data_IF_497394908040
#
_entry.id   IF_497394908040
#
_cell.length_a   1.000
_cell.length_b   1.000
_cell.length_c   1.000
_cell.angle_alpha   90.00
_cell.angle_beta   90.00
_cell.angle_gamma   90.00
#
_symmetry.space_group_name_H-M   'P 1'
#
loop_
_entity.id
_entity.type
_entity.pdbx_description
1 polymer ?
#
# COMPACT_ATOMS: atom_id res chain seq x y z
N UNK A 1 -38.40 17.53 -12.25
CA UNK A 1 -37.38 17.81 -11.58
C UNK A 1 -36.78 16.21 -11.04
N UNK A 2 -35.80 16.32 -11.87
CA UNK A 2 -35.09 14.36 -11.63
C UNK A 2 -33.69 15.11 -10.99
N UNK A 3 -33.59 14.79 -10.00
CA UNK A 3 -32.80 15.06 -9.01
C UNK A 3 -31.69 13.93 -9.48
N UNK A 4 -30.90 14.20 -10.27
CA UNK A 4 -30.13 12.83 -10.79
C UNK A 4 -29.07 12.56 -9.73
N UNK A 5 -28.44 11.60 -8.72
CA UNK A 5 -27.71 11.41 -7.74
C UNK A 5 -26.77 11.75 -8.40
N UNK A 6 -25.68 13.02 -7.89
CA UNK A 6 -24.26 13.01 -8.47
C UNK A 6 -23.55 11.68 -7.72
N UNK A 7 -23.47 10.74 -8.41
CA UNK A 7 -22.34 9.57 -8.86
C UNK A 7 -21.17 10.42 -7.72
N UNK A 8 -21.10 9.91 -6.30
CA UNK A 8 -19.70 10.39 -6.21
C UNK A 8 -18.83 9.01 -6.59
N UNK A 9 -18.76 9.64 -7.85
CA UNK A 9 -17.08 8.59 -8.55
C UNK A 9 -16.21 9.27 -7.74
N UNK A 10 -15.82 8.22 -6.73
CA UNK A 10 -14.87 8.25 -5.59
C UNK A 10 -13.25 9.22 -6.76
N UNK A 11 -12.80 9.98 -6.46
CA UNK A 11 -11.55 10.87 -6.37
C UNK A 11 -10.65 10.80 -7.33
N UNK A 12 -10.66 11.18 -8.55
CA UNK A 12 -9.57 10.63 -9.32
C UNK A 12 -8.68 11.19 -9.43
N UNK A 13 -7.36 9.95 -8.39
CA UNK A 13 -5.98 10.49 -7.94
C UNK A 13 -4.74 10.35 -9.50
N UNK A 14 -4.67 11.41 -9.62
CA UNK A 14 -3.49 11.36 -10.54
C UNK A 14 -2.29 11.06 -10.14
N UNK A 15 -1.63 10.03 -10.88
CA UNK A 15 -0.14 8.81 -10.51
C UNK A 15 0.73 8.83 -11.28
N UNK A 16 1.83 9.90 -11.53
CA UNK A 16 2.77 9.91 -11.94
C UNK A 16 4.22 9.12 -11.38
N UNK A 17 5.36 8.79 -11.89
CA UNK A 17 6.73 8.41 -10.93
C UNK A 17 7.10 10.18 -10.45
N UNK A 18 7.76 9.81 -9.26
CA UNK A 18 8.60 10.74 -8.51
C UNK A 18 10.03 11.04 -9.46
N UNK A 19 10.25 12.25 -9.00
CA UNK A 19 11.31 12.95 -10.20
C UNK A 19 12.60 12.45 -8.96
N UNK A 20 11.82 12.79 -7.26
CA UNK A 20 13.12 12.42 -6.32
C UNK A 20 13.38 10.91 -6.25
N UNK A 21 14.73 10.79 -6.32
CA UNK A 21 15.24 9.46 -5.94
C UNK A 21 15.84 9.75 -4.16
N UNK A 22 15.03 8.33 -3.55
CA UNK A 22 15.73 8.76 -1.89
C UNK A 22 16.41 7.54 -1.98
N UNK A 23 17.91 7.70 -1.30
CA UNK A 23 18.86 6.94 -1.31
C UNK A 23 18.96 6.05 0.17
N UNK A 24 18.57 4.75 0.28
CA UNK A 24 18.52 4.43 1.52
C UNK A 24 19.63 2.87 1.98
N UNK A 25 19.67 2.75 2.97
CA UNK A 25 21.02 1.88 3.33
C UNK A 25 20.81 0.58 2.49
N UNK A 26 19.92 0.12 2.01
CA UNK A 26 19.82 -1.15 1.04
C UNK A 26 20.27 -0.58 -1.10
N UNK A 27 19.82 0.48 -1.53
CA UNK A 27 19.83 0.91 -2.52
C UNK A 27 18.71 2.65 -2.64
N UNK A 28 18.76 2.72 -3.90
CA UNK A 28 18.14 3.56 -4.57
C UNK A 28 16.67 3.77 -4.53
N UNK A 29 15.37 3.93 -4.31
CA UNK A 29 14.37 4.05 -4.64
C UNK A 29 14.09 5.64 -5.40
N UNK A 30 12.86 4.80 -6.19
CA UNK A 30 11.62 5.55 -6.15
C UNK A 30 10.19 5.46 -6.71
N UNK A 31 9.50 6.41 -6.04
CA UNK A 31 7.94 6.26 -5.66
C UNK A 31 7.17 6.94 -6.88
N UNK A 32 6.06 7.15 -6.51
CA UNK A 32 4.68 7.24 -7.38
C UNK A 32 4.90 8.89 -6.85
N UNK A 33 4.65 10.18 -7.50
CA UNK A 33 4.06 11.18 -7.25
C UNK A 33 2.32 11.12 -7.16
N UNK A 34 1.65 11.66 -5.91
CA UNK A 34 0.53 11.65 -6.05
C UNK A 34 -0.41 12.49 -5.82
N UNK A 35 -1.41 13.06 -6.80
CA UNK A 35 -2.23 14.37 -6.50
C UNK A 35 -3.41 14.35 -6.39
N UNK A 36 -4.10 14.49 -5.89
CA UNK A 36 -5.58 15.08 -5.56
C UNK A 36 -6.46 15.77 -6.26
N UNK A 37 -7.69 15.29 -6.98
CA UNK A 37 -8.96 16.92 -7.30
C UNK A 37 -8.64 18.01 -6.48
N UNK A 38 -8.62 17.06 -4.88
CA UNK A 38 -8.98 17.98 -4.64
C UNK A 38 -7.73 19.10 -3.66
N UNK A 39 -7.51 20.68 -4.49
CA UNK A 39 -6.56 21.56 -3.94
C UNK A 39 -6.07 21.83 -2.77
N UNK A 40 -6.51 21.81 -1.97
CA UNK A 40 -6.38 21.76 -0.90
C UNK A 40 -5.59 20.96 -0.36
N UNK A 41 -5.49 19.49 -0.76
CA UNK A 41 -4.56 18.43 -0.40
C UNK A 41 -3.01 18.39 -0.89
N UNK A 42 -2.57 18.64 -0.57
CA UNK A 42 -1.01 18.19 -0.57
C UNK A 42 -0.55 17.76 -1.54
N UNK A 43 0.31 17.00 -2.86
CA UNK A 43 1.03 15.89 -2.79
C UNK A 43 1.52 15.61 -2.37
N UNK A 44 1.61 14.03 -2.61
CA UNK A 44 2.37 13.12 -1.95
C UNK A 44 2.90 11.84 -2.22
N UNK A 45 4.29 11.80 -2.20
CA UNK A 45 4.94 10.94 -2.49
C UNK A 45 5.08 9.28 -1.97
N UNK A 46 4.61 8.40 -2.89
CA UNK A 46 3.94 7.27 -1.85
C UNK A 46 5.14 6.19 -2.73
N UNK A 47 5.86 5.59 -1.57
CA UNK A 47 6.84 4.40 -1.80
C UNK A 47 6.27 3.19 -1.28
N UNK A 48 5.80 2.38 -2.37
CA UNK A 48 4.55 1.01 -1.87
C UNK A 48 5.49 -0.05 -2.14
N UNK A 49 5.74 -1.10 -0.88
CA UNK A 49 6.39 -2.66 -0.39
C UNK A 49 8.19 -2.48 -0.69
N UNK A 50 7.76 -1.56 0.29
CA UNK A 50 9.62 -1.78 0.86
C UNK A 50 9.62 -2.29 1.60
N UNK A 51 11.02 -3.36 1.49
CA UNK A 51 11.08 -4.42 2.61
C UNK A 51 11.77 -4.02 3.57
N UNK A 52 11.52 -4.59 4.73
CA UNK A 52 12.12 -3.68 6.18
C UNK A 52 12.48 -4.79 6.92
N UNK A 53 12.08 -6.39 6.67
CA UNK A 53 12.51 -7.53 7.58
C UNK A 53 12.89 -8.61 6.23
N UNK A 54 13.41 -9.23 6.87
CA UNK A 54 13.23 -10.85 5.77
C UNK A 54 12.85 -12.45 7.30
N UNK A 55 12.34 -13.34 6.94
CA UNK A 55 11.91 -14.33 7.00
C UNK A 55 12.45 -15.10 5.72
N UNK A 56 13.89 -16.14 6.15
CA UNK A 56 14.35 -16.54 4.95
C UNK A 56 13.44 -17.41 5.43
N UNK A 57 13.31 -18.23 3.87
CA UNK A 57 12.47 -19.85 3.93
C UNK A 57 12.93 -21.19 4.72
N UNK A 58 11.97 -21.38 5.71
CA UNK A 58 12.06 -22.31 6.20
C UNK A 58 12.72 -21.98 8.15
N UNK A 59 11.77 -22.46 9.15
CA UNK A 59 12.44 -22.72 10.48
C UNK A 59 12.54 -21.72 11.12
N UNK A 60 11.98 -20.27 10.36
CA UNK A 60 12.37 -18.88 11.34
C UNK A 60 11.13 -18.21 12.05
N UNK A 61 9.73 -19.78 11.82
CA UNK A 61 8.54 -18.88 12.52
C UNK A 61 8.90 -18.80 13.69
N UNK A 62 8.50 -18.35 14.50
CA UNK A 62 8.21 -17.41 15.76
C UNK A 62 9.94 -16.99 16.16
N UNK A 63 10.83 -16.65 15.35
CA UNK A 63 12.01 -15.89 15.71
C UNK A 63 11.87 -14.33 15.16
N UNK A 64 12.69 -13.60 15.63
CA UNK A 64 12.88 -11.82 15.75
C UNK A 64 13.21 -12.06 13.99
N UNK A 65 12.86 -10.95 13.09
CA UNK A 65 13.22 -10.91 11.81
C UNK A 65 14.36 -10.76 11.60
N UNK A 66 14.65 -10.78 10.58
CA UNK A 66 16.73 -10.52 10.34
C UNK A 66 16.53 -9.44 9.14
N UNK A 67 17.23 -8.61 9.16
CA UNK A 67 17.55 -7.29 8.20
C UNK A 67 17.20 -8.05 6.47
N UNK A 68 16.57 -6.92 5.95
CA UNK A 68 16.24 -7.42 4.29
C UNK A 68 17.86 -7.72 3.79
N UNK A 69 17.82 -8.85 3.46
CA UNK A 69 18.69 -8.94 2.50
C UNK A 69 19.22 -8.53 1.05
N UNK A 70 17.80 -8.42 0.46
CA UNK A 70 18.24 -7.85 -1.02
C UNK A 70 18.61 -6.38 -0.37
N UNK A 71 19.79 -6.14 -1.57
CA UNK A 71 20.61 -4.84 -1.85
C UNK A 71 20.69 -4.76 -3.24
N UNK A 72 20.33 -3.46 -3.83
CA UNK A 72 20.15 -3.62 -5.27
C UNK A 72 20.91 -2.32 -5.73
N UNK A 73 21.90 -2.50 -6.94
CA UNK A 73 23.04 -1.16 -7.12
C UNK A 73 21.94 -0.18 -8.12
N UNK A 74 20.77 -0.51 -8.73
CA UNK A 74 20.20 0.52 -9.56
C UNK A 74 19.46 1.11 -8.94
N UNK A 75 17.99 2.15 -9.57
CA UNK A 75 17.11 2.64 -8.63
C UNK A 75 16.02 1.92 -9.00
N UNK A 76 15.62 1.55 -7.59
CA UNK A 76 14.30 0.70 -7.72
C UNK A 76 13.16 1.27 -7.74
N UNK A 77 12.19 0.55 -8.23
CA UNK A 77 10.73 1.52 -8.77
C UNK A 77 10.04 0.90 -7.67
N UNK A 78 9.07 1.35 -6.55
CA UNK A 78 8.43 0.89 -5.20
C UNK A 78 7.09 1.92 -5.58
N UNK A 79 6.12 1.09 -6.72
CA UNK A 79 5.38 1.55 -7.14
C UNK A 79 4.05 0.65 -6.79
N UNK A 80 4.15 -0.53 -6.56
CA UNK A 80 3.47 -1.48 -6.30
C UNK A 80 3.29 -2.44 -4.65
N UNK A 81 2.11 -2.39 -3.97
CA UNK A 81 2.11 -3.08 -3.09
C UNK A 81 2.41 -4.52 -3.20
N UNK A 82 3.18 -4.83 -1.75
CA UNK A 82 3.72 -6.38 -1.74
C UNK A 82 2.60 -6.99 -1.03
N UNK A 83 2.69 -8.64 -1.38
CA UNK A 83 1.79 -9.76 -0.48
C UNK A 83 1.91 -9.11 1.15
N UNK A 84 0.37 -9.31 1.08
CA UNK A 84 0.07 -8.98 3.04
C UNK A 84 0.25 -10.53 3.68
N UNK A 85 0.35 -10.05 4.39
CA UNK A 85 0.47 -11.95 5.82
C UNK A 85 -0.56 -12.53 5.65
N UNK A 86 -0.23 -13.77 5.77
CA UNK A 86 -1.50 -14.70 5.83
C UNK A 86 -2.71 -14.37 7.18
N UNK A 87 -3.97 -14.33 6.39
CA UNK A 87 -4.53 -14.14 7.13
C UNK A 87 -6.14 -15.13 6.49
N UNK A 88 -7.00 -14.95 7.63
CA UNK A 88 -8.11 -16.30 7.14
C UNK A 88 -9.10 -15.05 5.82
N UNK A 89 -9.26 -16.20 4.43
CA UNK A 89 -9.92 -15.72 3.83
C UNK A 89 -11.16 -15.50 4.47
N UNK A 90 -12.15 -14.13 4.51
CA UNK A 90 -13.21 -14.16 4.75
C UNK A 90 -14.23 -13.62 3.55
N UNK A 91 -15.36 -14.33 3.27
CA UNK A 91 -16.19 -14.20 2.43
C UNK A 91 -17.32 -12.36 2.67
N UNK A 92 -17.35 -11.80 1.77
CA UNK A 92 -18.43 -10.75 1.85
C UNK A 92 -19.64 -10.66 3.08
N UNK A 93 -20.11 -12.08 2.85
CA UNK A 93 -21.37 -12.67 3.05
C UNK A 93 -20.98 -12.72 4.76
N UNK A 94 -20.28 -12.97 5.19
CA UNK A 94 -19.69 -13.07 6.63
C UNK A 94 -19.91 -11.74 7.27
N UNK A 95 -19.28 -10.55 6.95
CA UNK A 95 -19.13 -9.64 7.22
C UNK A 95 -20.48 -8.99 7.37
N UNK A 96 -21.35 -8.86 6.41
CA UNK A 96 -22.65 -8.33 5.94
C UNK A 96 -23.58 -8.92 7.23
N UNK A 97 -23.16 -9.41 7.55
CA UNK A 97 -24.47 -10.53 8.98
C UNK A 97 -23.47 -9.64 10.40
N UNK A 98 -22.41 -9.99 10.38
CA UNK A 98 -22.12 -9.46 11.90
C UNK A 98 -21.24 -8.28 12.16
N UNK A 99 -20.97 -7.05 11.33
CA UNK A 99 -20.45 -5.64 10.82
C UNK A 99 -21.47 -5.06 10.98
N UNK A 100 -21.30 -3.69 11.24
CA UNK A 100 -21.75 -2.57 10.98
C UNK A 100 -21.56 -2.20 9.50
N UNK A 101 -22.76 -1.55 8.62
CA UNK A 101 -22.45 -1.08 7.29
C UNK A 101 -21.13 -0.67 6.76
N UNK A 102 -20.66 0.70 7.69
CA UNK A 102 -19.58 1.43 7.48
C UNK A 102 -18.09 0.23 7.38
N UNK A 103 -18.36 -0.68 8.59
CA UNK A 103 -17.25 -1.45 8.95
C UNK A 103 -16.98 -2.76 7.22
N UNK A 104 -18.87 -2.79 6.71
CA UNK A 104 -18.63 -3.39 5.86
C UNK A 104 -18.46 -3.30 4.50
N UNK A 105 -18.52 -1.48 4.47
CA UNK A 105 -17.82 -1.10 3.36
C UNK A 105 -16.69 -0.73 3.18
N UNK A 106 -16.30 -0.83 4.47
CA UNK A 106 -14.42 -0.80 4.39
C UNK A 106 -13.56 -2.05 4.08
N UNK A 107 -14.55 -2.87 4.58
CA UNK A 107 -13.79 -4.51 4.48
C UNK A 107 -13.98 -4.85 2.80
N UNK A 108 -14.71 -4.23 1.88
CA UNK A 108 -14.93 -4.75 0.32
C UNK A 108 -14.23 -3.49 -0.63
N UNK A 109 -13.89 -2.61 0.18
CA UNK A 109 -12.65 -2.04 -0.16
C UNK A 109 -11.56 -2.19 -0.23
N UNK A 110 -10.75 -3.01 0.71
CA UNK A 110 -9.61 -3.91 1.02
C UNK A 110 -9.46 -4.90 0.52
N UNK A 111 -10.42 -5.52 0.32
CA UNK A 111 -10.35 -7.47 0.04
C UNK A 111 -9.82 -7.28 -1.24
N UNK A 112 -9.81 -6.91 -2.65
CA UNK A 112 -9.05 -6.80 -3.64
C UNK A 112 -7.58 -6.92 -3.08
N UNK A 113 -6.83 -6.19 -1.74
CA UNK A 113 -5.64 -5.97 -2.09
C UNK A 113 -4.79 -6.98 -0.97
N UNK A 114 -6.07 -7.86 -0.57
CA UNK A 114 -6.03 -9.31 0.31
C UNK A 114 -5.58 -10.71 -0.53
N UNK A 115 -5.80 -10.53 -1.84
CA UNK A 115 -5.49 -11.65 -2.84
C UNK A 115 -4.62 -12.75 -2.49
N UNK A 116 -3.64 -11.94 -2.73
CA UNK A 116 -2.11 -12.36 -2.77
C UNK A 116 -1.47 -12.10 -1.10
N UNK A 117 -1.17 -13.39 -0.89
CA UNK A 117 -0.55 -13.75 0.31
C UNK A 117 0.71 -14.83 0.64
N UNK A 118 1.70 -13.97 1.12
CA UNK A 118 2.80 -14.99 1.80
C UNK A 118 3.23 -15.13 3.05
N UNK A 119 3.85 -15.69 3.51
CA UNK A 119 4.32 -15.68 5.32
C UNK A 119 5.58 -14.61 5.37
N UNK A 120 6.26 -14.84 4.02
CA UNK A 120 7.33 -13.35 3.79
C UNK A 120 6.62 -12.34 3.68
N UNK A 121 6.20 -11.27 4.42
CA UNK A 121 5.27 -10.80 3.97
C UNK A 121 5.61 -9.09 4.77
N UNK A 122 7.11 -9.18 5.03
CA UNK A 122 7.63 -8.13 5.81
C UNK A 122 7.76 -6.96 5.09
N UNK A 123 7.14 -6.12 4.46
CA UNK A 123 6.94 -4.98 3.72
C UNK A 123 6.15 -3.47 4.32
N UNK A 124 6.44 -1.95 4.17
CA UNK A 124 6.06 -1.25 4.62
C UNK A 124 5.70 -0.46 3.15
N UNK A 125 4.94 0.24 3.26
CA UNK A 125 4.33 1.61 2.42
C UNK A 125 4.52 3.02 3.11
N UNK A 126 5.41 3.94 2.71
CA UNK A 126 5.69 4.80 2.88
C UNK A 126 5.01 6.11 1.90
N UNK A 127 4.16 7.20 3.02
CA UNK A 127 3.37 8.06 2.41
C UNK A 127 4.12 9.57 3.19
N UNK A 128 4.90 10.15 2.24
CA UNK A 128 5.24 11.86 2.23
C UNK A 128 4.71 12.54 1.65
N UNK A 129 3.99 13.67 2.51
CA UNK A 129 3.41 15.05 1.95
C UNK A 129 4.70 15.86 1.69
N UNK A 130 4.44 15.93 0.59
CA UNK A 130 5.38 17.09 -0.44
C UNK A 130 5.15 18.87 0.43
N UNK A 131 6.68 19.27 1.41
CA UNK A 131 6.41 20.27 1.57
C UNK A 131 6.88 21.50 0.50
N UNK A 132 5.98 22.32 0.52
CA UNK A 132 6.39 23.42 -0.32
C UNK A 132 7.33 24.26 0.35
N UNK A 133 8.37 24.28 -0.84
CA UNK A 133 9.63 25.13 -0.32
C UNK A 133 9.96 26.60 0.00
#
# INVERSE_FOLDING_TARGET
LILLPLLLNGEVVLKQLSERVITTRYGKVRGLLVEFPNRHLRPVEAYLGLRYGDLDSGGMRFMPPKNPKEMWNRIRVAVKHQPVCPQPRRHEREYSQQLPEGRVAHLRNITPFLTEQKEDCLNLNLYVPIQGR
#
